data_IF_201971476296
#
_entry.id   IF_201971476296
#
_cell.length_a   1.000
_cell.length_b   1.000
_cell.length_c   1.000
_cell.angle_alpha   90.00
_cell.angle_beta   90.00
_cell.angle_gamma   90.00
#
_symmetry.space_group_name_H-M   'P 1'
#
loop_
_entity.id
_entity.type
_entity.pdbx_description
1 polymer ?
#
# COMPACT_ATOMS: atom_id res chain seq x y z
N UNK A 1 -25.49 18.49 -8.18
CA UNK A 1 -24.88 17.33 -8.13
C UNK A 1 -24.22 16.90 -9.72
N UNK A 2 -25.24 17.10 -10.39
CA UNK A 2 -24.59 16.56 -12.12
C UNK A 2 -24.02 18.11 -12.61
N UNK A 3 -24.18 19.19 -12.14
CA UNK A 3 -23.74 20.72 -12.86
C UNK A 3 -22.17 21.11 -12.66
N UNK A 4 -21.80 20.71 -11.34
CA UNK A 4 -20.47 20.63 -10.89
C UNK A 4 -19.28 20.07 -11.39
N UNK A 5 -19.70 18.89 -12.06
CA UNK A 5 -18.93 18.19 -12.79
C UNK A 5 -18.49 18.21 -14.08
N UNK A 6 -18.46 19.54 -14.24
CA UNK A 6 -18.05 20.46 -15.54
C UNK A 6 -16.98 21.49 -15.47
N UNK A 7 -16.93 21.58 -14.06
CA UNK A 7 -15.73 22.31 -13.62
C UNK A 7 -14.52 21.33 -12.96
N UNK A 8 -14.29 20.28 -13.26
CA UNK A 8 -13.60 19.27 -12.68
C UNK A 8 -12.34 19.75 -13.44
N UNK A 9 -11.32 20.11 -12.53
CA UNK A 9 -9.96 20.28 -13.19
C UNK A 9 -9.57 19.56 -14.45
N UNK A 10 -9.05 19.75 -15.18
CA UNK A 10 -8.63 19.11 -16.26
C UNK A 10 -7.53 18.20 -16.48
N UNK A 11 -6.82 18.27 -15.02
CA UNK A 11 -5.84 17.34 -14.52
C UNK A 11 -6.87 16.03 -14.11
N UNK A 12 -7.97 16.17 -13.13
CA UNK A 12 -8.47 14.98 -12.79
C UNK A 12 -9.53 14.50 -13.82
N UNK A 13 -9.60 15.32 -14.72
CA UNK A 13 -10.00 14.14 -16.15
C UNK A 13 -9.20 13.47 -16.74
N UNK A 14 -7.73 13.40 -16.67
CA UNK A 14 -6.86 13.10 -17.43
C UNK A 14 -6.21 11.72 -16.54
N UNK A 15 -6.08 12.18 -15.05
CA UNK A 15 -5.86 11.10 -14.30
C UNK A 15 -7.11 10.28 -14.14
N UNK A 16 -8.42 10.17 -14.16
CA UNK A 16 -9.38 9.23 -14.18
C UNK A 16 -8.97 8.29 -16.23
N UNK A 17 -9.21 9.30 -16.79
CA UNK A 17 -8.73 8.53 -17.83
C UNK A 17 -7.57 8.09 -18.39
N UNK A 18 -6.50 8.00 -17.71
CA UNK A 18 -5.30 7.35 -17.76
C UNK A 18 -5.42 5.96 -16.90
N UNK A 19 -6.05 6.30 -15.19
CA UNK A 19 -6.76 5.04 -15.29
C UNK A 19 -7.50 3.80 -15.56
N UNK A 20 -8.72 4.31 -16.40
CA UNK A 20 -9.09 3.63 -17.07
C UNK A 20 -8.82 3.07 -18.33
N UNK A 21 -8.06 3.75 -19.02
CA UNK A 21 -6.76 3.37 -20.05
C UNK A 21 -6.32 2.21 -19.58
N UNK A 22 -5.50 2.45 -18.61
CA UNK A 22 -4.35 1.31 -18.12
C UNK A 22 -5.56 0.13 -17.32
N UNK A 23 -6.57 0.23 -16.78
CA UNK A 23 -7.72 -0.56 -16.20
C UNK A 23 -8.18 -1.84 -17.36
N UNK A 24 -8.53 -0.70 -18.60
CA UNK A 24 -9.26 -1.28 -19.53
C UNK A 24 -7.74 -2.25 -20.75
N UNK A 25 -6.78 -2.47 -20.62
CA UNK A 25 -5.60 -2.66 -20.87
C UNK A 25 -5.18 -3.91 -20.34
N UNK A 26 -5.17 -3.86 -18.47
CA UNK A 26 -5.27 -4.77 -18.33
C UNK A 26 -6.35 -5.72 -18.29
N UNK A 27 -7.69 -5.28 -17.81
CA UNK A 27 -8.57 -6.54 -18.60
C UNK A 27 -8.51 -7.06 -19.53
N UNK A 28 -7.96 -6.68 -20.90
CA UNK A 28 -8.23 -7.09 -22.51
C UNK A 28 -6.76 -8.14 -22.59
N UNK A 29 -5.47 -7.85 -22.05
CA UNK A 29 -4.66 -8.54 -23.00
C UNK A 29 -3.35 -8.96 -21.94
N UNK A 30 -3.50 -8.02 -20.37
CA UNK A 30 -2.50 -8.35 -19.12
C UNK A 30 -2.70 -9.33 -18.12
N UNK A 31 -3.73 -9.94 -18.05
CA UNK A 31 -4.40 -10.24 -16.67
C UNK A 31 -3.54 -11.69 -16.68
N UNK A 32 -2.92 -12.49 -18.14
CA UNK A 32 -2.17 -13.43 -17.78
C UNK A 32 -0.71 -13.40 -17.16
N UNK A 33 -0.41 -11.99 -16.94
CA UNK A 33 0.63 -12.19 -16.36
C UNK A 33 0.85 -11.48 -14.74
N UNK A 34 1.30 -12.42 -13.66
CA UNK A 34 1.07 -12.38 -12.14
C UNK A 34 1.60 -11.19 -11.85
N UNK A 35 2.81 -10.50 -12.57
CA UNK A 35 3.06 -9.24 -11.86
C UNK A 35 2.09 -8.05 -12.08
N UNK A 36 0.91 -8.20 -13.02
CA UNK A 36 0.65 -6.49 -13.89
C UNK A 36 -0.54 -7.01 -12.89
N UNK A 37 -1.46 -7.77 -11.95
CA UNK A 37 -2.27 -7.72 -11.31
C UNK A 37 -2.06 -7.03 -10.24
N UNK A 38 -0.82 -7.46 -9.57
CA UNK A 38 -0.08 -6.69 -8.62
C UNK A 38 -0.14 -5.47 -8.48
N UNK A 39 0.47 -4.93 -9.69
CA UNK A 39 0.46 -3.95 -10.20
C UNK A 39 0.02 -2.77 -10.38
N UNK A 40 -1.81 -3.36 -10.45
CA UNK A 40 -2.74 -2.22 -11.51
C UNK A 40 -3.95 -2.42 -9.74
N UNK A 41 -3.54 -3.18 -9.06
CA UNK A 41 -4.22 -3.00 -7.77
C UNK A 41 -3.66 -1.81 -6.80
N UNK A 42 -2.12 -1.75 -7.00
CA UNK A 42 -1.64 -1.03 -6.41
C UNK A 42 -2.07 0.45 -7.02
N UNK A 43 -2.03 0.79 -8.09
CA UNK A 43 -1.57 1.95 -9.02
C UNK A 43 -3.40 2.36 -8.97
N UNK A 44 -4.18 1.47 -8.67
CA UNK A 44 -5.68 2.25 -7.70
C UNK A 44 -5.65 3.09 -6.57
N UNK A 45 -4.59 2.60 -6.05
CA UNK A 45 -4.35 3.57 -4.74
C UNK A 45 -3.63 4.77 -5.02
N UNK A 46 -2.83 4.94 -5.67
CA UNK A 46 -1.87 5.76 -6.11
C UNK A 46 -3.03 6.43 -6.96
N UNK A 47 -3.61 6.51 -7.75
CA UNK A 47 -4.84 7.07 -8.48
C UNK A 47 -6.33 7.62 -7.37
N UNK A 48 -6.20 7.09 -6.98
CA UNK A 48 -7.09 7.54 -5.53
C UNK A 48 -6.37 8.59 -4.94
N UNK A 49 -5.32 8.59 -4.30
CA UNK A 49 -4.24 9.36 -3.79
C UNK A 49 -4.36 10.82 -4.52
N UNK A 50 -4.13 10.60 -5.65
CA UNK A 50 -3.52 12.14 -6.97
C UNK A 50 -5.59 12.48 -7.22
N UNK A 51 -6.15 11.71 -6.90
CA UNK A 51 -8.06 12.19 -7.10
C UNK A 51 -7.97 13.20 -5.72
N UNK A 52 -7.78 12.50 -4.82
CA UNK A 52 -7.77 13.37 -3.49
C UNK A 52 -7.17 15.12 -3.91
N UNK A 53 -6.16 14.59 -3.90
CA UNK A 53 -4.97 16.15 -3.66
C UNK A 53 -5.60 16.64 -5.11
N UNK A 54 -5.98 16.51 -6.29
CA UNK A 54 -6.85 17.29 -7.24
C UNK A 54 -8.09 18.02 -7.01
N UNK A 55 -9.10 16.51 -6.02
CA UNK A 55 -10.39 17.66 -5.31
C UNK A 55 -10.00 18.47 -4.31
N UNK A 56 -8.91 18.53 -3.61
CA UNK A 56 -8.44 19.28 -2.45
C UNK A 56 -7.53 20.86 -3.00
N UNK A 57 -7.43 20.60 -4.32
CA UNK A 57 -6.03 21.31 -4.91
C UNK A 57 -4.58 21.34 -3.73
N UNK A 58 -4.31 20.38 -3.56
CA UNK A 58 -3.05 20.56 -2.67
C UNK A 58 -1.96 19.41 -3.53
N UNK A 59 -1.20 19.96 -3.49
CA UNK A 59 0.10 19.35 -4.39
C UNK A 59 0.57 17.86 -3.46
N UNK A 60 0.51 16.42 -4.23
CA UNK A 60 0.88 15.72 -3.63
C UNK A 60 2.50 15.16 -3.52
N UNK A 61 3.02 15.01 -2.33
CA UNK A 61 4.44 14.79 -2.33
C UNK A 61 4.94 13.26 -3.22
N UNK A 62 5.70 13.61 -4.19
CA UNK A 62 5.82 12.58 -4.83
C UNK A 62 6.68 11.50 -4.09
N UNK A 63 7.32 11.67 -2.60
CA UNK A 63 7.80 10.80 -1.40
C UNK A 63 6.31 9.94 -1.27
N UNK A 64 5.32 10.69 -0.84
CA UNK A 64 3.89 10.07 -0.42
C UNK A 64 3.49 9.11 -1.44
N UNK A 65 3.55 9.46 -2.85
CA UNK A 65 3.24 8.68 -3.84
C UNK A 65 3.99 7.11 -4.13
N UNK A 66 5.12 7.17 -3.79
CA UNK A 66 6.60 6.13 -3.32
C UNK A 66 5.99 5.52 -2.13
N UNK A 67 5.91 6.02 -1.14
CA UNK A 67 5.40 5.30 0.05
C UNK A 67 4.06 4.61 -0.23
N UNK A 68 3.00 5.73 -0.08
CA UNK A 68 1.98 4.75 -0.45
C UNK A 68 1.43 3.99 -1.36
N UNK A 69 2.61 4.04 -2.60
CA UNK A 69 2.29 2.76 -3.96
C UNK A 69 2.80 1.43 -3.64
N UNK A 70 4.01 1.71 -2.73
CA UNK A 70 4.55 0.32 -2.47
C UNK A 70 4.09 -0.13 -1.30
N UNK A 71 3.96 0.85 0.22
CA UNK A 71 2.98 0.06 0.58
C UNK A 71 1.56 -0.91 0.43
N UNK A 72 0.93 -0.11 -0.30
CA UNK A 72 -0.32 -0.54 -0.85
C UNK A 72 0.20 -1.93 -1.53
N UNK A 73 1.04 -2.06 -2.50
CA UNK A 73 1.77 -3.44 -2.90
C UNK A 73 1.86 -4.41 -2.20
N UNK A 74 2.50 -3.79 -0.69
CA UNK A 74 2.71 -4.90 0.10
C UNK A 74 1.46 -5.21 0.75
N UNK A 75 0.40 -4.46 1.19
CA UNK A 75 -0.57 -4.83 2.13
C UNK A 75 -1.58 -5.95 1.02
N UNK A 76 -1.35 -5.67 -0.32
CA UNK A 76 -2.46 -6.55 -1.58
C UNK A 76 -1.75 -8.06 -1.43
N UNK A 77 -0.37 -7.86 -1.86
CA UNK A 77 0.57 -8.93 -1.99
C UNK A 77 0.21 -9.37 -0.93
N UNK A 78 0.33 -9.04 0.19
CA UNK A 78 0.54 -9.75 1.66
C UNK A 78 -0.53 -10.54 2.09
N UNK A 79 -1.96 -9.93 1.57
CA UNK A 79 -3.46 -10.44 1.61
C UNK A 79 -3.34 -11.63 1.34
N UNK A 80 -3.10 -11.37 -0.17
CA UNK A 80 -2.75 -12.78 -0.82
C UNK A 80 -2.31 -13.87 -1.02
N UNK A 81 -1.10 -13.43 -0.12
CA UNK A 81 0.14 -14.60 0.60
C UNK A 81 -0.70 -15.38 1.82
N UNK A 82 -1.30 -14.69 2.11
CA UNK A 82 -2.14 -15.13 3.94
C UNK A 82 -3.33 -15.64 3.35
N UNK A 83 -4.15 -15.49 2.39
CA UNK A 83 -5.37 -16.16 1.79
C UNK A 83 -4.66 -17.31 1.28
N UNK A 84 -3.38 -17.30 0.33
CA UNK A 84 -3.02 -18.65 -0.30
C UNK A 84 -2.68 -19.46 0.30
N UNK A 85 -1.84 -19.31 1.99
CA UNK A 85 -1.54 -20.11 2.85
C UNK A 85 -2.46 -20.63 3.99
N UNK A 86 -3.63 -20.21 4.30
CA UNK A 86 -4.60 -20.43 5.04
C UNK A 86 -5.46 -21.28 4.20
N UNK A 87 -5.31 -21.68 2.96
CA UNK A 87 -5.84 -22.35 1.87
C UNK A 87 -4.97 -23.34 1.76
N UNK A 88 -3.58 -23.43 1.84
CA UNK A 88 -3.00 -24.61 1.38
C UNK A 88 -3.37 -25.34 2.86
N UNK A 89 -3.05 -24.82 4.24
CA UNK A 89 -3.02 -25.39 5.44
C UNK A 89 -4.42 -26.04 5.79
N UNK A 90 -5.64 -25.71 4.87
CA UNK A 90 -7.22 -26.47 5.32
C UNK A 90 -7.65 -27.38 4.16
N UNK A 91 -6.49 -27.92 3.04
CA UNK A 91 -6.33 -29.37 2.96
C UNK A 91 -8.03 -30.10 2.35
N UNK A 92 -8.70 -29.37 1.61
CA UNK A 92 -9.88 -30.01 1.14
C UNK A 92 -11.68 -29.18 0.67
N UNK A 93 -11.60 -28.38 1.21
CA UNK A 93 -12.33 -27.42 0.39
C UNK A 93 -12.45 -26.33 -0.45
N UNK A 94 -12.36 -26.62 -1.72
CA UNK A 94 -12.59 -25.70 -2.48
C UNK A 94 -13.86 -25.17 -2.81
N UNK A 95 -13.94 -24.02 -2.04
CA UNK A 95 -15.48 -23.08 -2.45
C UNK A 95 -14.96 -22.78 -3.65
N UNK A 96 -15.57 -22.72 -4.73
CA UNK A 96 -15.61 -21.89 -6.03
C UNK A 96 -15.42 -20.39 -5.89
N UNK A 97 -14.53 -19.85 -5.20
CA UNK A 97 -14.35 -18.47 -5.13
C UNK A 97 -13.29 -17.43 -5.92
N UNK A 98 -11.81 -18.52 -6.05
CA UNK A 98 -10.80 -17.43 -6.91
C UNK A 98 -10.56 -18.55 -7.71
N UNK A 99 -10.44 -18.75 -8.49
CA UNK A 99 -9.61 -19.21 -10.15
C UNK A 99 -8.68 -18.47 -10.48
N UNK A 100 -8.33 -16.87 -9.62
CA UNK A 100 -7.11 -16.00 -9.91
C UNK A 100 -5.86 -16.11 -9.34
N UNK A 101 -6.04 -16.90 -8.13
CA UNK A 101 -5.41 -17.37 -7.13
C UNK A 101 -4.30 -18.50 -7.12
N UNK A 102 -4.77 -19.09 -8.24
CA UNK A 102 -4.33 -20.26 -9.13
C UNK A 102 -3.10 -19.79 -9.63
N UNK A 103 -2.52 -19.14 -9.72
CA UNK A 103 -2.32 -18.41 -10.99
C UNK A 103 -0.46 -17.77 -10.11
N UNK A 104 -0.42 -18.18 -8.73
CA UNK A 104 0.63 -17.47 -7.73
C UNK A 104 1.21 -18.80 -7.05
N UNK A 105 2.21 -18.15 -6.50
CA UNK A 105 2.80 -19.42 -6.02
C UNK A 105 3.23 -18.23 -4.57
N UNK A 106 2.90 -19.05 -3.46
CA UNK A 106 3.53 -18.74 -2.18
C UNK A 106 4.84 -18.35 -1.67
N UNK A 107 5.52 -18.78 -2.84
CA UNK A 107 7.51 -17.89 -2.70
C UNK A 107 7.09 -16.66 -3.79
N UNK A 108 6.16 -17.00 -5.03
CA UNK A 108 6.56 -15.34 -5.25
C UNK A 108 5.43 -14.53 -4.76
N UNK A 109 4.19 -14.97 -4.25
CA UNK A 109 4.05 -13.72 -3.26
C UNK A 109 4.92 -13.14 -2.19
N UNK A 110 5.38 -14.00 -1.49
CA UNK A 110 6.23 -13.82 -0.12
C UNK A 110 7.22 -12.68 -0.97
N UNK A 111 7.94 -13.13 -2.02
CA UNK A 111 9.14 -12.37 -2.58
C UNK A 111 8.41 -11.20 -2.66
N UNK A 112 7.13 -10.92 -3.66
CA UNK A 112 7.06 -9.15 -4.49
C UNK A 112 6.61 -8.64 -2.90
N UNK A 113 6.02 -9.43 -1.35
CA UNK A 113 5.27 -8.43 -0.44
C UNK A 113 7.18 -8.27 0.33
N UNK A 114 7.97 -8.61 0.45
CA UNK A 114 9.08 -8.71 0.91
C UNK A 114 10.18 -7.47 -0.09
N UNK A 115 9.51 -7.60 -1.34
CA UNK A 115 10.49 -6.46 -1.78
C UNK A 115 9.47 -5.22 -1.55
N UNK A 116 8.51 -5.00 -1.93
CA UNK A 116 7.69 -4.02 -1.74
C UNK A 116 7.65 -3.37 -0.25
N UNK A 117 8.08 -4.52 1.04
CA UNK A 117 7.99 -3.61 2.22
C UNK A 117 9.39 -2.96 2.20
N UNK A 118 10.54 -3.55 1.88
CA UNK A 118 11.78 -3.20 1.38
C UNK A 118 11.98 -1.45 0.97
N UNK A 119 11.19 -1.74 -0.32
CA UNK A 119 11.34 -0.20 -0.57
C UNK A 119 10.29 0.59 -0.08
N UNK A 120 9.53 0.44 0.86
CA UNK A 120 9.03 0.93 1.64
C UNK A 120 9.56 1.83 2.10
N UNK A 121 10.53 1.22 3.25
CA UNK A 121 10.94 1.42 4.09
C UNK A 121 12.16 2.28 3.71
N UNK A 122 12.95 1.96 2.55
CA UNK A 122 13.70 2.65 1.92
C UNK A 122 13.46 3.87 1.64
N UNK A 123 12.40 4.32 0.92
CA UNK A 123 11.98 5.44 0.29
C UNK A 123 11.56 6.05 1.43
N UNK A 124 11.02 5.92 2.81
CA UNK A 124 10.78 6.83 4.06
C UNK A 124 12.05 6.86 4.78
N UNK A 125 12.70 6.25 4.37
CA UNK A 125 14.26 6.47 4.92
C UNK A 125 15.04 7.62 4.01
N UNK A 126 14.79 7.60 2.59
CA UNK A 126 15.24 8.29 2.14
C UNK A 126 14.59 9.93 2.11
N UNK A 127 13.26 9.98 2.40
CA UNK A 127 12.65 10.97 2.37
C UNK A 127 13.03 11.86 3.64
N UNK A 128 13.48 10.82 5.00
CA UNK A 128 14.11 11.35 6.47
C UNK A 128 15.06 11.97 6.54
N UNK A 129 15.96 11.76 5.17
CA UNK A 129 17.32 12.17 5.12
C UNK A 129 17.37 13.43 4.15
N UNK A 130 16.51 13.83 2.80
CA UNK A 130 16.77 14.16 2.03
C UNK A 130 15.94 15.03 2.11
N UNK A 131 14.60 15.42 2.97
CA UNK A 131 13.92 17.10 2.75
C UNK A 131 14.24 17.84 4.13
N UNK A 132 14.99 18.86 3.91
CA UNK A 132 15.45 20.04 4.58
C UNK A 132 14.32 19.79 5.55
N UNK A 133 15.26 20.23 6.87
CA UNK A 133 14.09 20.24 7.79
C UNK A 133 14.54 21.29 9.31
N UNK A 134 13.71 21.72 10.12
CA UNK A 134 14.68 22.32 11.40
C UNK A 134 15.28 21.34 12.35
N UNK A 135 14.58 20.31 12.96
CA UNK A 135 14.73 18.93 13.20
C UNK A 135 14.72 17.58 12.64
N UNK A 136 16.22 17.38 12.54
CA UNK A 136 16.78 16.26 11.99
C UNK A 136 16.45 14.78 12.72
N UNK A 137 17.02 15.29 14.17
CA UNK A 137 17.00 13.93 15.48
C UNK A 137 15.12 13.66 15.30
N UNK A 138 14.13 14.28 15.60
CA UNK A 138 12.81 14.12 15.52
C UNK A 138 12.39 13.25 14.70
N UNK A 139 12.56 13.08 13.35
CA UNK A 139 12.62 12.80 12.11
C UNK A 139 13.16 11.25 11.89
N UNK A 140 14.57 11.23 11.70
CA UNK A 140 15.23 10.30 12.21
C UNK A 140 14.23 9.11 13.11
N UNK A 141 14.24 9.57 14.64
CA UNK A 141 13.41 8.99 15.55
C UNK A 141 12.32 7.47 14.75
N UNK A 142 11.53 8.84 13.98
CA UNK A 142 10.46 8.48 13.55
C UNK A 142 10.22 7.15 12.46
N UNK A 143 11.77 6.96 12.25
CA UNK A 143 12.05 5.93 11.28
C UNK A 143 12.24 4.49 11.78
N UNK A 144 12.20 4.62 12.90
CA UNK A 144 12.33 2.92 14.13
C UNK A 144 11.30 2.43 14.01
N UNK A 145 10.03 3.22 14.47
CA UNK A 145 8.37 2.94 14.64
C UNK A 145 7.47 2.28 13.60
N UNK A 146 7.87 3.35 12.08
CA UNK A 146 7.77 2.94 10.86
C UNK A 146 8.24 1.26 10.79
N UNK A 147 9.54 1.05 10.70
CA UNK A 147 10.24 0.07 9.94
C UNK A 147 9.68 -0.93 11.02
N UNK A 148 9.59 -0.81 12.25
CA UNK A 148 8.94 -1.94 13.09
C UNK A 148 8.05 -2.18 13.17
N UNK A 149 7.27 -1.16 13.09
CA UNK A 149 5.56 -1.55 12.38
C UNK A 149 5.28 -2.47 11.23
N UNK A 150 6.12 -1.71 10.51
CA UNK A 150 5.79 -2.48 8.86
C UNK A 150 6.31 -3.78 9.12
N UNK A 151 7.27 -4.13 9.89
CA UNK A 151 7.96 -5.56 10.27
C UNK A 151 6.64 -6.51 10.72
N UNK A 152 6.05 -5.94 12.20
CA UNK A 152 5.25 -6.94 12.84
C UNK A 152 3.93 -7.13 11.98
N UNK A 153 3.75 -6.09 11.35
CA UNK A 153 2.63 -6.61 10.14
C UNK A 153 2.96 -7.52 9.11
N UNK A 154 4.61 -8.01 8.77
CA UNK A 154 4.66 -8.79 7.93
C UNK A 154 4.88 -9.96 8.76
N UNK A 155 5.11 -10.12 10.18
CA UNK A 155 4.90 -10.94 10.49
C UNK A 155 3.56 -12.21 10.75
N UNK A 156 2.54 -10.98 10.84
CA UNK A 156 1.42 -11.06 10.82
C UNK A 156 0.79 -12.09 9.50
N UNK A 157 1.40 -10.91 8.02
CA UNK A 157 1.32 -11.61 7.33
C UNK A 157 1.40 -12.88 6.97
N UNK A 158 3.50 -13.10 7.53
CA UNK A 158 3.42 -14.50 7.21
C UNK A 158 3.04 -15.79 8.19
N UNK A 159 2.34 -15.26 9.34
CA UNK A 159 1.59 -16.46 9.78
C UNK A 159 0.24 -16.54 9.33
N UNK A 160 -0.02 -16.59 8.05
CA UNK A 160 -1.21 -16.94 7.46
C UNK A 160 -2.89 -16.19 8.06
N UNK A 161 -2.41 -15.19 9.11
CA UNK A 161 -3.25 -14.17 9.63
C UNK A 161 -3.44 -12.94 8.97
N UNK A 162 -3.02 -12.69 7.88
CA UNK A 162 -3.12 -11.81 7.44
C UNK A 162 -4.15 -11.24 6.38
N UNK A 163 -5.61 -11.51 7.56
CA UNK A 163 -7.09 -11.19 7.00
C UNK A 163 -7.16 -9.78 6.45
N UNK A 164 -8.43 -8.85 6.67
CA UNK A 164 -8.29 -7.94 6.96
C UNK A 164 -7.45 -7.15 6.96
N UNK A 165 -6.65 -5.88 6.50
CA UNK A 165 -5.52 -5.51 7.32
C UNK A 165 -6.23 -3.93 8.25
N UNK A 166 -7.63 -3.58 8.14
CA UNK A 166 -7.94 -2.79 9.38
C UNK A 166 -7.94 -3.75 10.54
N UNK A 167 -8.50 -5.10 10.57
CA UNK A 167 -8.85 -6.30 11.58
C UNK A 167 -7.73 -6.67 12.04
N UNK A 168 -6.54 -7.25 11.44
CA UNK A 168 -5.15 -7.11 11.76
C UNK A 168 -4.57 -6.18 12.77
N UNK A 169 -4.95 -4.98 12.26
CA UNK A 169 -4.32 -3.85 13.11
C UNK A 169 -4.37 -3.67 13.93
N UNK A 170 -5.63 -3.41 14.13
CA UNK A 170 -6.56 -3.31 15.50
C UNK A 170 -6.49 -4.38 16.31
N UNK A 171 -6.40 -5.52 16.12
CA UNK A 171 -6.45 -6.57 16.95
C UNK A 171 -5.30 -6.66 17.88
N UNK A 172 -3.66 -6.02 17.00
CA UNK A 172 -2.62 -6.31 17.41
C UNK A 172 -2.37 -5.40 18.43
N UNK A 173 -2.04 -4.82 19.82
CA UNK A 173 -1.64 -3.96 20.68
C UNK A 173 -0.43 -3.08 19.68
N UNK A 174 0.39 -4.35 20.07
CA UNK A 174 1.96 -3.82 19.33
C UNK A 174 1.71 -2.96 17.93
N UNK A 175 1.45 -3.50 16.76
CA UNK A 175 0.75 -1.99 15.97
C UNK A 175 0.42 -0.75 15.87
N UNK A 176 -0.58 -1.16 17.19
CA UNK A 176 -1.45 0.38 17.20
C UNK A 176 -0.23 0.84 18.29
N UNK A 177 0.78 0.58 19.01
CA UNK A 177 1.87 1.21 19.69
C UNK A 177 2.51 2.29 18.68
N UNK A 178 3.18 1.21 18.16
CA UNK A 178 4.34 1.49 16.76
C UNK A 178 3.68 2.93 16.10
N UNK A 179 2.37 2.24 15.55
CA UNK A 179 1.73 3.32 14.75
C UNK A 179 1.06 4.96 15.70
N UNK A 180 1.26 4.80 16.79
CA UNK A 180 0.96 5.81 17.53
C UNK A 180 2.08 6.39 18.04
N UNK A 181 3.33 5.44 18.51
CA UNK A 181 4.89 6.53 18.33
C UNK A 181 5.26 6.86 17.52
N UNK A 182 4.81 6.35 15.84
CA UNK A 182 4.92 7.03 15.03
C UNK A 182 4.49 8.21 14.70
N UNK A 183 3.46 8.57 14.89
CA UNK A 183 2.21 9.81 14.72
C UNK A 183 2.72 10.55 15.70
N UNK A 184 2.68 10.42 16.65
CA UNK A 184 3.44 11.33 18.03
C UNK A 184 5.10 11.90 17.24
N UNK A 185 5.94 11.07 17.23
CA UNK A 185 7.42 11.29 16.38
C UNK A 185 6.91 12.19 15.06
N UNK A 186 6.29 12.07 14.19
CA UNK A 186 5.82 12.82 12.98
C UNK A 186 5.01 14.05 13.51
N UNK A 187 4.29 14.47 14.40
CA UNK A 187 3.53 15.62 15.26
C UNK A 187 4.92 16.56 15.72
N UNK A 188 5.80 15.68 16.09
CA UNK A 188 6.70 16.72 16.65
C UNK A 188 7.82 17.24 15.97
N UNK A 189 7.83 16.10 14.65
CA UNK A 189 8.79 16.58 13.90
C UNK A 189 7.82 18.45 12.75
N UNK A 190 6.82 18.09 12.68
CA UNK A 190 6.22 18.98 12.25
C UNK A 190 5.70 20.58 12.93
N UNK A 191 5.72 20.61 14.03
CA UNK A 191 5.24 21.31 15.18
C UNK A 191 6.20 21.83 15.95
N UNK A 192 7.76 20.97 15.96
CA UNK A 192 8.80 21.61 16.48
C UNK A 192 10.12 21.88 15.51
#
# INVERSE_FOLDING_TARGET
SLALSTLAEPALLWVIVTYLVLQLLYVFWLKNQPVLDLAVIASGFLLRALAGGAATDIAISDWFLLVAGFGSLFVVAGKRYSELVTLEAEDGEVGQTRSSLLSYTSTYLRFVWTVAAAVTVMVYGLWVITVPRESTTATLISLVPFTLGLLVYALVIDSGKGGEPETAILRNPTLLALGALWVISLGVTLYV
#
